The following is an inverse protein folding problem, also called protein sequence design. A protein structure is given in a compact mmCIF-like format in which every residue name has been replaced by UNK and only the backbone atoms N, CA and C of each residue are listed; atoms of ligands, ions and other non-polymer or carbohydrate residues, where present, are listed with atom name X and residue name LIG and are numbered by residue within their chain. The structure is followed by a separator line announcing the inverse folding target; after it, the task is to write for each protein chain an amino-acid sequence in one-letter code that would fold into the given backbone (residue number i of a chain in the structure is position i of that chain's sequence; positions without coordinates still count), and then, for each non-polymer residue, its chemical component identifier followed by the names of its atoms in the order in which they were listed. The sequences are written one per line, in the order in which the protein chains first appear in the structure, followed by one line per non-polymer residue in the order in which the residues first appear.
data_IF_691783112441
#
_entry.id   IF_691783112441
#
_cell.length_a   1.000
_cell.length_b   1.000
_cell.length_c   1.000
_cell.angle_alpha   90.00
_cell.angle_beta   90.00
_cell.angle_gamma   90.00
#
_symmetry.space_group_name_H-M   'P 1'
#
loop_
_entity.id
_entity.type
_entity.pdbx_description
1 polymer ?
#
# COMPACT_ATOMS: atom_id res chain seq x y z
N UNK A 1 -39.22 -69.76 -48.51
CA UNK A 1 -38.82 -69.42 -46.88
C UNK A 1 -37.86 -68.14 -47.93
N UNK A 2 -38.38 -67.23 -46.94
CA UNK A 2 -37.65 -65.92 -47.20
C UNK A 2 -36.89 -65.31 -46.41
N UNK A 3 -35.33 -64.87 -46.46
CA UNK A 3 -34.64 -64.87 -45.48
C UNK A 3 -34.93 -63.15 -45.39
N UNK A 4 -34.86 -62.67 -44.35
CA UNK A 4 -34.99 -61.14 -43.86
C UNK A 4 -33.44 -60.71 -43.29
N UNK A 5 -33.02 -60.13 -44.02
CA UNK A 5 -31.40 -59.50 -43.31
C UNK A 5 -31.84 -58.27 -42.75
N UNK A 6 -31.47 -58.48 -41.58
CA UNK A 6 -31.69 -57.20 -40.36
C UNK A 6 -30.33 -56.84 -40.76
N UNK A 7 -30.08 -55.26 -40.92
CA UNK A 7 -28.98 -54.38 -41.55
C UNK A 7 -29.06 -53.60 -39.98
N UNK A 8 -27.87 -53.87 -39.14
CA UNK A 8 -27.33 -52.90 -38.36
C UNK A 8 -27.03 -51.90 -38.67
N UNK A 9 -27.64 -50.47 -38.29
CA UNK A 9 -26.70 -49.27 -38.26
C UNK A 9 -26.08 -49.16 -36.79
N UNK A 10 -25.03 -49.26 -36.96
CA UNK A 10 -23.77 -48.45 -35.98
C UNK A 10 -24.00 -47.31 -36.11
N UNK A 11 -24.65 -46.44 -35.25
CA UNK A 11 -24.36 -45.11 -34.69
C UNK A 11 -23.17 -44.94 -34.13
N UNK A 12 -22.06 -44.47 -34.74
CA UNK A 12 -21.37 -44.12 -34.26
C UNK A 12 -20.70 -42.37 -33.48
N UNK A 13 -21.39 -42.20 -32.26
CA UNK A 13 -21.38 -40.91 -31.95
C UNK A 13 -19.77 -40.81 -31.74
N UNK A 14 -19.57 -40.23 -32.45
CA UNK A 14 -18.15 -39.00 -32.57
C UNK A 14 -18.46 -38.21 -31.61
N UNK A 15 -17.66 -38.45 -30.34
CA UNK A 15 -17.67 -37.46 -29.08
C UNK A 15 -16.52 -36.32 -29.33
N UNK A 16 -16.52 -34.90 -29.85
CA UNK A 16 -16.03 -33.89 -29.93
C UNK A 16 -15.33 -33.81 -28.57
N UNK A 17 -14.60 -33.71 -27.67
CA UNK A 17 -13.68 -33.10 -26.89
C UNK A 17 -13.29 -31.82 -27.37
N UNK A 18 -14.08 -30.50 -27.18
CA UNK A 18 -13.60 -29.77 -27.02
C UNK A 18 -12.79 -29.40 -25.80
N UNK A 19 -11.22 -29.51 -26.21
CA UNK A 19 -10.58 -28.81 -25.39
C UNK A 19 -10.84 -27.02 -25.05
N UNK A 20 -11.62 -26.85 -24.35
CA UNK A 20 -11.32 -25.28 -23.96
C UNK A 20 -10.11 -24.54 -23.45
N UNK A 21 -9.34 -24.05 -24.18
CA UNK A 21 -8.38 -23.33 -23.47
C UNK A 21 -8.68 -22.39 -22.81
N UNK A 22 -8.75 -22.69 -21.32
CA UNK A 22 -9.38 -21.42 -20.25
C UNK A 22 -8.10 -20.70 -20.44
N UNK A 23 -8.04 -19.30 -21.76
CA UNK A 23 -7.00 -18.34 -21.18
C UNK A 23 -7.29 -17.43 -19.70
N UNK A 24 -6.79 -18.10 -18.84
CA UNK A 24 -6.72 -16.87 -17.70
C UNK A 24 -6.04 -15.90 -18.40
N UNK A 25 -7.42 -15.03 -18.25
CA UNK A 25 -6.97 -13.20 -18.60
C UNK A 25 -5.67 -12.88 -17.69
N UNK A 26 -4.83 -12.51 -18.30
CA UNK A 26 -3.17 -11.84 -17.60
C UNK A 26 -4.06 -10.80 -17.00
N UNK A 27 -4.03 -11.08 -15.27
CA UNK A 27 -4.43 -9.70 -14.34
C UNK A 27 -3.14 -8.55 -14.85
N UNK A 28 -3.45 -7.74 -15.96
CA UNK A 28 -2.54 -6.54 -15.78
C UNK A 28 -2.55 -5.70 -14.39
N UNK A 29 -1.51 -5.48 -13.55
CA UNK A 29 -1.60 -5.07 -12.30
C UNK A 29 -2.35 -3.72 -12.33
N UNK A 30 -3.26 -4.04 -11.07
CA UNK A 30 -4.40 -3.19 -10.94
C UNK A 30 -3.61 -2.18 -9.83
N UNK A 31 -4.51 -0.81 -9.57
CA UNK A 31 -3.94 0.24 -8.51
C UNK A 31 -3.47 -0.24 -7.44
N UNK A 32 -3.96 -1.08 -6.71
CA UNK A 32 -3.61 -1.71 -5.27
C UNK A 32 -2.21 -3.02 -5.50
N UNK A 33 -2.15 -3.44 -6.85
CA UNK A 33 -1.00 -4.08 -6.49
C UNK A 33 1.10 -3.39 -6.30
N UNK A 34 1.87 -3.43 -6.18
CA UNK A 34 2.85 -2.81 -6.13
C UNK A 34 3.33 -2.38 -4.48
N UNK A 35 2.22 -2.76 -3.18
CA UNK A 35 2.86 -2.07 -2.22
C UNK A 35 3.37 -3.04 -1.70
N UNK A 36 4.41 -2.86 -1.83
CA UNK A 36 5.79 -4.24 -1.46
C UNK A 36 6.79 -3.69 -0.18
N UNK A 37 6.83 -2.52 -0.38
CA UNK A 37 7.53 -1.67 0.59
C UNK A 37 6.46 -2.01 1.89
N UNK A 38 7.45 -2.42 3.49
CA UNK A 38 6.53 -2.61 4.34
C UNK A 38 7.06 -1.83 5.50
N UNK A 39 6.96 -0.74 6.01
CA UNK A 39 7.75 0.39 7.00
C UNK A 39 6.70 -0.28 8.58
N UNK A 40 7.08 0.48 9.54
CA UNK A 40 6.27 0.64 10.74
C UNK A 40 6.69 1.76 11.67
N UNK A 41 5.45 2.71 11.78
CA UNK A 41 5.82 3.66 12.53
C UNK A 41 4.77 4.32 13.61
N UNK A 42 5.37 4.88 14.81
CA UNK A 42 4.54 5.63 15.48
C UNK A 42 4.26 6.86 14.59
N UNK A 43 3.15 7.55 15.01
CA UNK A 43 2.23 8.70 14.49
C UNK A 43 1.91 9.77 15.97
N UNK A 44 1.84 11.02 15.48
CA UNK A 44 1.33 11.78 16.13
C UNK A 44 -0.21 11.79 15.96
N UNK A 45 -0.79 11.68 16.89
CA UNK A 45 -2.46 11.81 16.75
C UNK A 45 -3.11 13.44 17.04
N UNK A 46 -4.30 13.48 16.70
CA UNK A 46 -4.68 14.91 16.90
C UNK A 46 -5.02 15.11 18.13
N UNK A 47 -5.06 14.98 18.96
CA UNK A 47 -4.90 14.67 20.86
C UNK A 47 -3.58 14.94 21.17
N UNK A 48 -2.65 15.26 20.32
CA UNK A 48 -1.17 15.47 20.88
C UNK A 48 -0.90 13.94 21.27
N UNK A 49 -1.32 12.95 21.70
CA UNK A 49 -1.09 11.63 21.84
C UNK A 49 -0.04 11.22 20.89
N UNK A 50 0.65 10.53 21.17
CA UNK A 50 1.32 8.86 20.46
C UNK A 50 0.67 8.20 20.18
N UNK A 51 0.30 7.84 19.04
CA UNK A 51 -0.62 6.25 17.93
C UNK A 51 0.60 5.39 17.75
N UNK A 52 -0.09 3.96 17.32
CA UNK A 52 0.61 2.66 17.06
C UNK A 52 1.15 2.13 17.87
N UNK A 53 2.79 1.48 17.25
CA UNK A 53 3.27 1.51 15.56
C UNK A 53 2.28 0.89 14.38
N UNK A 54 2.13 1.71 13.81
CA UNK A 54 1.10 1.57 12.34
C UNK A 54 1.93 0.82 11.17
N UNK A 55 1.15 0.15 10.63
CA UNK A 55 1.66 -0.48 9.13
C UNK A 55 1.69 0.07 8.19
N UNK A 56 2.85 0.63 7.21
CA UNK A 56 2.60 1.17 6.31
C UNK A 56 3.25 0.15 5.21
N UNK A 57 2.01 0.19 3.69
CA UNK A 57 2.34 -0.73 2.98
C UNK A 57 2.38 0.68 2.29
N UNK A 58 3.73 0.30 1.16
CA UNK A 58 4.16 1.74 0.50
C UNK A 58 4.19 1.12 -1.26
N UNK A 59 4.01 2.07 -2.27
CA UNK A 59 4.55 1.92 -3.60
C UNK A 59 4.84 3.18 -4.12
N UNK A 60 6.03 2.83 -5.31
CA UNK A 60 6.23 4.32 -5.88
C UNK A 60 5.24 4.82 -7.09
N UNK A 61 4.93 5.91 -7.25
CA UNK A 61 4.16 6.40 -7.97
C UNK A 61 4.94 7.78 -8.41
N UNK A 62 4.29 8.21 -9.85
CA UNK A 62 5.13 9.30 -10.29
C UNK A 62 6.73 9.40 -10.61
N UNK A 63 7.44 7.90 -11.29
CA UNK A 63 8.28 7.46 -11.78
C UNK A 63 9.32 7.69 -10.31
N UNK A 64 8.80 7.37 -9.26
CA UNK A 64 9.08 7.25 -8.00
C UNK A 64 9.29 8.24 -6.83
N UNK A 65 9.28 9.61 -8.16
CA UNK A 65 9.49 10.58 -6.88
C UNK A 65 8.53 10.60 -5.89
N UNK A 66 7.41 9.78 -6.13
CA UNK A 66 6.41 9.96 -4.87
C UNK A 66 5.97 8.28 -3.95
N UNK A 67 6.23 8.34 -2.97
CA UNK A 67 5.91 6.69 -2.50
C UNK A 67 4.14 7.14 -1.69
N UNK A 68 3.10 6.26 -2.52
CA UNK A 68 1.69 6.37 -1.68
C UNK A 68 1.71 5.01 -0.95
N UNK A 69 1.45 5.54 0.10
CA UNK A 69 0.78 4.35 1.39
C UNK A 69 -0.45 4.42 2.06
N UNK A 70 -0.47 3.19 1.75
CA UNK A 70 -1.69 2.68 2.81
C UNK A 70 -1.44 2.17 4.24
N UNK A 71 -2.13 2.91 5.05
CA UNK A 71 -1.89 2.62 6.91
C UNK A 71 -2.63 1.92 7.45
N UNK A 72 -2.30 0.43 8.27
CA UNK A 72 -3.07 -0.30 8.81
C UNK A 72 -2.92 -0.53 10.10
N UNK A 73 -3.66 -0.45 11.01
CA UNK A 73 -3.95 -0.31 12.20
C UNK A 73 -2.99 -1.50 12.91
N UNK A 74 -2.74 -3.13 11.81
CA UNK A 74 -1.88 -4.34 12.29
C UNK A 74 -1.88 -4.75 11.17
N UNK A 75 -1.02 -6.03 11.16
CA UNK A 75 -0.66 -6.65 10.25
C UNK A 75 -2.12 -7.73 9.61
N UNK A 76 -2.97 -8.04 10.23
CA UNK A 76 -4.26 -8.79 10.07
C UNK A 76 -5.27 -8.55 9.24
N UNK A 77 -5.41 -9.75 8.42
CA UNK A 77 -6.44 -9.54 7.02
C UNK A 77 -7.84 -8.52 7.25
N UNK A 78 -8.02 -8.36 8.12
CA UNK A 78 -9.26 -7.30 8.86
C UNK A 78 -9.14 -6.40 9.42
N UNK A 79 -7.76 -5.65 9.68
CA UNK A 79 -6.99 -4.37 10.02
C UNK A 79 -7.64 -3.21 9.33
N UNK A 80 -7.91 -2.67 9.85
CA UNK A 80 -8.04 -1.34 9.55
C UNK A 80 -7.79 -0.40 8.84
N UNK A 81 -7.95 0.41 7.97
CA UNK A 81 -7.40 1.19 7.01
C UNK A 81 -7.51 2.71 7.84
N UNK A 82 -6.50 2.99 8.44
CA UNK A 82 -6.61 4.50 9.34
C UNK A 82 -6.08 5.45 8.70
N UNK A 83 -4.80 5.55 8.09
CA UNK A 83 -4.59 6.96 7.26
C UNK A 83 -4.00 6.17 6.06
N UNK A 84 -3.51 7.38 5.21
CA UNK A 84 -2.70 7.79 4.25
C UNK A 84 -1.64 8.75 4.09
N UNK A 85 -0.45 7.79 3.76
CA UNK A 85 0.61 8.78 3.44
C UNK A 85 1.24 9.16 2.19
N UNK A 86 1.94 10.42 2.17
CA UNK A 86 2.83 10.25 1.01
C UNK A 86 4.20 10.97 1.15
N UNK A 87 5.05 10.01 0.70
CA UNK A 87 6.81 10.67 0.77
C UNK A 87 6.64 11.05 -0.29
N UNK A 88 7.46 12.20 -0.12
CA UNK A 88 7.60 13.50 -1.34
C UNK A 88 8.93 13.89 -1.86
N UNK A 89 9.65 13.10 -2.92
CA UNK A 89 11.01 13.89 -2.76
C UNK A 89 10.82 15.40 -2.45
N UNK A 90 12.40 15.53 -1.70
CA UNK A 90 12.26 16.73 -0.69
C UNK A 90 12.33 18.17 -1.44
N UNK A 91 12.95 18.10 -2.41
CA UNK A 91 13.05 19.03 -3.91
C UNK A 91 11.60 19.53 -4.45
N UNK A 92 10.97 18.73 -4.38
CA UNK A 92 9.77 18.36 -5.32
C UNK A 92 8.50 18.97 -3.79
N UNK A 93 8.49 18.16 -2.68
CA UNK A 93 7.69 19.10 -1.73
C UNK A 93 7.86 20.57 -1.17
N UNK A 94 9.25 21.08 -1.54
CA UNK A 94 9.57 22.04 -0.79
C UNK A 94 9.60 22.80 -1.71
N UNK A 95 9.73 22.79 -2.70
CA UNK A 95 9.31 23.71 -3.80
C UNK A 95 7.93 24.26 -4.40
N UNK A 96 6.89 22.89 -4.19
CA UNK A 96 5.39 22.97 -4.70
C UNK A 96 4.74 23.24 -3.30
N UNK A 97 5.37 23.27 -2.28
CA UNK A 97 4.41 23.46 -0.59
C UNK A 97 5.16 24.89 0.20
N UNK A 98 4.03 25.69 0.30
CA UNK A 98 4.53 26.82 0.98
C UNK A 98 5.00 26.39 2.33
N UNK A 99 6.12 27.10 3.00
CA UNK A 99 6.76 27.15 4.30
C UNK A 99 6.05 26.64 5.12
N UNK A 100 5.05 27.73 5.14
CA UNK A 100 3.95 27.86 6.31
C UNK A 100 3.01 26.56 5.94
N UNK A 101 2.60 26.11 5.02
CA UNK A 101 1.89 24.38 4.58
C UNK A 101 2.63 23.53 5.35
N UNK A 102 3.91 23.53 5.33
CA UNK A 102 4.75 22.70 5.33
C UNK A 102 4.99 22.35 7.04
N UNK A 103 5.45 23.40 7.28
CA UNK A 103 5.62 23.42 8.92
C UNK A 103 4.06 22.85 9.58
N UNK A 104 2.85 23.00 9.57
CA UNK A 104 1.95 22.44 9.96
C UNK A 104 1.76 20.95 9.29
N UNK A 105 1.70 20.46 8.71
CA UNK A 105 1.47 19.35 7.86
C UNK A 105 2.27 18.41 7.45
N UNK A 106 3.87 18.63 7.15
CA UNK A 106 4.58 17.77 6.75
C UNK A 106 5.97 17.81 7.77
N UNK A 107 6.71 16.56 7.70
CA UNK A 107 7.57 16.11 8.81
C UNK A 107 8.82 15.58 7.42
N UNK A 108 9.96 15.13 8.08
CA UNK A 108 11.19 15.01 7.34
C UNK A 108 11.57 13.31 8.02
N UNK A 109 11.40 12.64 7.00
CA UNK A 109 11.84 10.75 7.35
C UNK A 109 13.39 11.14 7.60
N UNK A 110 14.27 11.35 7.23
CA UNK A 110 15.71 11.46 7.45
C UNK A 110 15.37 11.82 9.30
N UNK A 111 15.02 12.53 9.84
CA UNK A 111 15.21 13.07 11.29
C UNK A 111 13.90 11.78 11.98
N UNK A 112 12.88 11.09 11.34
CA UNK A 112 12.54 9.88 11.76
C UNK A 112 13.13 8.52 11.82
N UNK A 113 13.91 8.53 10.90
CA UNK A 113 14.38 7.41 10.73
C UNK A 113 15.87 7.54 11.47
N UNK A 114 16.49 9.01 11.94
CA UNK A 114 17.34 8.43 12.13
C UNK A 114 17.43 9.04 13.38
N UNK A 115 16.27 9.06 14.26
CA UNK A 115 15.31 9.18 15.70
C UNK A 115 15.20 7.71 15.99
N UNK A 116 15.45 6.34 14.75
CA UNK A 116 15.15 4.71 15.02
C UNK A 116 13.64 4.98 14.83
N UNK A 117 12.82 5.38 14.96
CA UNK A 117 11.42 5.51 14.83
C UNK A 117 10.71 4.57 13.94
N UNK A 118 11.40 4.56 12.77
CA UNK A 118 10.67 4.23 11.26
C UNK A 118 11.83 2.60 11.31
N UNK A 119 10.57 1.32 11.44
CA UNK A 119 11.45 0.52 11.25
C UNK A 119 11.25 -0.12 9.91
N UNK A 120 11.78 -0.47 9.13
CA UNK A 120 11.66 -1.65 8.14
C UNK A 120 11.03 -3.10 8.05
N UNK A 121 10.16 -3.39 7.64
CA UNK A 121 9.81 -4.74 8.04
C UNK A 121 10.03 -5.39 6.25
N UNK A 122 9.74 -5.10 4.86
CA UNK A 122 10.02 -5.56 4.31
C UNK A 122 10.65 -4.79 2.84
N UNK A 123 12.01 -4.86 2.23
CA UNK A 123 12.41 -6.27 2.37
C UNK A 123 13.04 -6.66 3.57
N UNK A 124 13.41 -8.10 3.44
CA UNK A 124 13.62 -8.28 4.96
C UNK A 124 15.15 -8.52 4.89
N UNK A 125 15.83 -8.49 3.69
CA UNK A 125 17.29 -8.58 3.43
C UNK A 125 17.88 -7.21 4.21
N UNK A 126 19.19 -7.25 5.05
CA UNK A 126 19.94 -5.99 5.57
C UNK A 126 19.74 -4.88 4.03
N UNK A 127 20.89 -5.22 3.32
CA UNK A 127 20.47 -4.00 2.23
C UNK A 127 19.58 -3.65 1.61
N UNK A 128 18.43 -4.41 1.37
CA UNK A 128 17.37 -3.63 0.79
C UNK A 128 16.54 -2.66 2.06
N UNK A 129 16.37 -3.10 3.19
CA UNK A 129 16.13 -1.97 4.41
C UNK A 129 16.74 -1.16 4.01
N UNK A 130 18.30 -1.20 3.94
CA UNK A 130 19.27 -0.27 4.17
C UNK A 130 18.84 1.06 2.81
N UNK A 131 18.26 0.53 1.71
CA UNK A 131 18.12 1.40 0.20
C UNK A 131 17.21 1.78 0.71
N UNK A 132 15.70 1.12 1.33
CA UNK A 132 14.78 1.46 1.60
C UNK A 132 14.83 2.66 2.54
N UNK A 133 15.71 2.67 4.06
CA UNK A 133 15.91 4.08 4.43
C UNK A 133 16.73 5.11 3.74
N UNK A 134 17.69 4.68 3.21
CA UNK A 134 18.12 5.78 1.98
C UNK A 134 17.40 6.77 1.08
N UNK A 135 16.25 5.76 0.75
CA UNK A 135 15.20 6.33 -0.18
C UNK A 135 14.37 7.21 1.16
N UNK A 136 13.52 6.51 1.68
CA UNK A 136 12.80 7.29 2.38
C UNK A 136 13.44 8.54 2.80
N UNK A 137 14.63 8.88 3.68
CA UNK A 137 15.29 9.79 4.19
C UNK A 137 15.33 11.19 3.37
N UNK A 138 15.01 11.19 2.04
CA UNK A 138 15.41 11.72 0.80
C UNK A 138 13.64 12.19 0.53
N UNK A 139 12.99 12.14 1.54
CA UNK A 139 11.80 12.84 1.07
C UNK A 139 10.58 13.30 2.69
N UNK A 140 9.83 14.24 2.08
CA UNK A 140 9.02 15.03 3.50
C UNK A 140 7.98 14.08 3.33
N UNK A 141 7.02 13.62 4.69
CA UNK A 141 5.74 12.69 4.61
C UNK A 141 4.77 14.21 4.70
N UNK A 142 3.51 13.60 4.58
CA UNK A 142 2.24 14.08 4.97
C UNK A 142 1.16 12.65 5.26
N UNK A 143 0.42 13.01 6.48
CA UNK A 143 -0.22 12.01 6.83
C UNK A 143 -1.40 12.54 6.87
N UNK A 144 -2.40 11.49 5.99
CA UNK A 144 -4.02 11.90 6.56
C UNK A 144 -4.83 10.79 6.96
N UNK A 145 -4.83 11.02 8.93
CA UNK A 145 -5.77 10.21 9.18
C UNK A 145 -6.93 9.98 9.16
N UNK A 146 -7.68 9.55 8.46
CA UNK A 146 -9.09 8.92 8.11
C UNK A 146 -10.16 8.22 9.34
N UNK A 147 -9.26 7.51 10.25
CA UNK A 147 -9.52 7.11 11.32
C UNK A 147 -9.14 7.07 12.73
N UNK A 148 -9.67 8.30 13.42
CA UNK A 148 -9.38 8.46 15.05
C UNK A 148 -9.46 7.39 15.59
N UNK A 149 -8.26 7.40 16.97
CA UNK A 149 -7.61 6.38 17.59
C UNK A 149 -8.79 5.45 18.48
N UNK A 150 -9.75 6.28 18.90
CA UNK A 150 -10.85 6.22 19.77
C UNK A 150 -12.48 5.82 18.71
N UNK A 151 -12.13 5.99 17.79
CA UNK A 151 -13.46 6.09 16.82
C UNK A 151 -14.14 4.59 16.60
N UNK A 152 -15.30 4.56 16.82
CA UNK A 152 -16.49 3.20 16.38
C UNK A 152 -16.02 2.99 14.84
N UNK A 153 -16.66 4.42 14.48
CA UNK A 153 -16.16 4.24 12.81
C UNK A 153 -16.02 5.33 11.72
N UNK A 154 -15.02 5.28 10.68
CA UNK A 154 -14.70 6.53 10.67
C UNK A 154 -15.96 7.93 10.53
N UNK A 155 -16.13 9.65 10.90
CA UNK A 155 -16.79 10.10 11.17
C UNK A 155 -16.87 11.22 10.10
N UNK A 156 -15.63 10.86 9.18
CA UNK A 156 -15.64 12.19 7.61
C UNK A 156 -14.60 13.15 8.32
N UNK A 157 -14.22 12.96 9.83
CA UNK A 157 -12.69 14.03 9.92
C UNK A 157 -12.00 13.78 9.26
N UNK A 158 -11.01 14.17 8.95
CA UNK A 158 -9.89 14.18 8.36
C UNK A 158 -8.77 14.66 9.60
N UNK A 159 -7.82 14.03 10.07
CA UNK A 159 -6.82 14.97 10.85
C UNK A 159 -5.79 14.74 9.87
N UNK A 160 -4.53 15.86 10.11
CA UNK A 160 -2.99 16.10 9.81
C UNK A 160 -2.82 16.78 10.80
N UNK A 161 -2.24 16.02 11.79
CA UNK A 161 -1.47 16.25 12.87
C UNK A 161 0.32 16.37 12.55
N UNK A 162 1.02 17.41 13.03
CA UNK A 162 2.33 17.48 12.69
C UNK A 162 3.37 15.91 12.92
N UNK A 163 3.67 14.98 12.60
CA UNK A 163 4.41 13.93 13.16
C UNK A 163 5.53 14.52 14.15
N UNK A 164 5.95 13.31 14.54
CA UNK A 164 6.73 13.47 16.02
C UNK A 164 8.27 13.40 14.98
N UNK A 165 8.56 13.40 13.48
CA UNK A 165 9.77 13.78 13.36
C UNK A 165 9.76 15.51 13.32
N UNK A 166 8.84 16.30 13.42
CA UNK A 166 8.98 17.76 13.08
C UNK A 166 9.47 18.41 14.11
N UNK A 167 10.85 19.05 13.28
CA UNK A 167 11.96 20.23 14.00
C UNK A 167 11.12 21.60 14.00
N UNK A 168 10.94 22.49 15.15
CA UNK A 168 10.54 23.47 14.73
C UNK A 168 12.12 24.44 15.00
#
# INVERSE_FOLDING_TARGET
MKRVLRSIFIVGVLSFAVLGFMVTPAISGGPTDGFDIHVQAPHMMADGTVGGPYHHYCKGVQGGEVLQCLIFESTKADAKLVAVEYFIEKNLARKNVPLIQWNRAFHDHEVEIAGGRVVILDPKDPEGQKAVAAAAGKTDGVIFHLWGKDQVIPDGTVTIPNAIGHVH
#
